data_IF_685610673826
#
_entry.id   IF_685610673826
#
_cell.length_a   1.000
_cell.length_b   1.000
_cell.length_c   1.000
_cell.angle_alpha   90.00
_cell.angle_beta   90.00
_cell.angle_gamma   90.00
#
_symmetry.space_group_name_H-M   'P 1'
#
loop_
_entity.id
_entity.type
_entity.pdbx_description
1 polymer ?
#
# COMPACT_ATOMS: atom_id res chain seq x y z
N UNK A 1 -2.25 7.24 -15.68
CA UNK A 1 -3.17 6.81 -14.64
C UNK A 1 -4.32 6.20 -14.51
N UNK A 2 -4.35 5.56 -13.98
CA UNK A 2 -5.73 4.48 -14.17
C UNK A 2 -7.07 4.78 -13.50
N UNK A 3 -8.01 4.08 -14.31
CA UNK A 3 -9.41 5.07 -14.49
C UNK A 3 -10.21 3.96 -13.60
N UNK A 4 -11.37 4.97 -13.33
CA UNK A 4 -12.28 3.85 -12.71
C UNK A 4 -14.13 4.65 -13.53
N UNK A 5 -14.41 3.47 -13.70
CA UNK A 5 -15.30 3.61 -15.05
C UNK A 5 -16.93 4.28 -13.78
N UNK A 6 -17.05 5.64 -13.85
CA UNK A 6 -17.87 6.40 -13.26
C UNK A 6 -18.94 7.10 -14.08
N UNK A 7 -20.41 7.02 -13.45
CA UNK A 7 -21.30 7.37 -14.30
C UNK A 7 -21.38 8.73 -14.08
N UNK A 8 -21.95 10.04 -15.04
CA UNK A 8 -21.33 11.20 -14.96
C UNK A 8 -22.29 11.77 -14.06
N UNK A 9 -21.70 12.77 -13.09
CA UNK A 9 -21.71 13.68 -12.06
C UNK A 9 -21.59 13.03 -10.90
N UNK A 10 -20.76 11.57 -11.02
CA UNK A 10 -20.17 10.85 -9.92
C UNK A 10 -19.11 11.11 -9.72
N UNK A 11 -18.44 10.67 -8.84
CA UNK A 11 -17.16 11.44 -8.10
C UNK A 11 -16.52 10.22 -7.13
N UNK A 12 -15.31 9.65 -6.97
CA UNK A 12 -14.63 9.33 -5.61
C UNK A 12 -13.31 9.89 -5.28
N UNK A 13 -13.69 9.92 -3.71
CA UNK A 13 -12.66 10.31 -3.60
C UNK A 13 -11.68 9.61 -2.78
N UNK A 14 -10.35 8.82 -3.16
CA UNK A 14 -9.51 7.93 -2.58
C UNK A 14 -8.63 8.98 -1.56
N UNK A 15 -8.50 8.55 -0.50
CA UNK A 15 -8.24 8.91 0.32
C UNK A 15 -6.94 7.57 0.84
N UNK A 16 -7.14 6.51 0.65
CA UNK A 16 -5.87 5.09 1.15
C UNK A 16 -4.68 5.35 0.62
N UNK A 17 -3.59 5.04 1.23
CA UNK A 17 -2.18 5.14 0.41
C UNK A 17 -1.79 4.26 -0.87
N UNK A 18 -2.83 2.99 -0.45
CA UNK A 18 -2.74 1.71 -1.26
C UNK A 18 -3.07 2.39 -2.42
N UNK A 19 -4.16 2.75 -2.77
CA UNK A 19 -5.59 3.07 -3.51
C UNK A 19 -4.81 4.26 -4.15
N UNK A 20 -4.18 5.19 -4.05
CA UNK A 20 -3.87 6.65 -4.52
C UNK A 20 -2.83 6.17 -4.87
N UNK A 21 -1.84 4.92 -4.72
CA UNK A 21 -0.70 4.72 -5.28
C UNK A 21 -1.30 3.73 -7.08
N UNK A 22 -2.27 3.32 -6.44
CA UNK A 22 -2.48 2.13 -7.53
C UNK A 22 -2.86 2.95 -8.89
N UNK A 23 -4.05 3.89 -8.72
CA UNK A 23 -4.09 5.01 -9.90
C UNK A 23 -3.57 6.11 -10.14
N UNK A 24 -2.63 6.92 -9.52
CA UNK A 24 -1.59 8.17 -9.91
C UNK A 24 -0.41 7.26 -10.25
N UNK A 25 0.26 6.03 -9.77
CA UNK A 25 1.84 5.37 -9.66
C UNK A 25 2.10 6.18 -8.76
N UNK A 26 1.85 7.05 -7.94
CA UNK A 26 2.85 8.36 -7.01
C UNK A 26 2.58 7.77 -5.41
N UNK A 27 3.14 7.83 -4.89
CA UNK A 27 3.78 7.43 -3.06
C UNK A 27 3.81 8.27 -2.63
N UNK A 28 2.35 8.68 -1.96
CA UNK A 28 2.70 9.60 -0.71
C UNK A 28 2.18 9.41 0.48
N UNK A 29 2.46 9.86 1.46
CA UNK A 29 1.40 9.33 2.89
C UNK A 29 0.67 10.30 3.20
N UNK A 30 0.25 11.25 2.05
CA UNK A 30 -0.85 12.46 2.36
C UNK A 30 -1.56 12.76 0.95
N UNK A 31 -2.50 13.26 0.86
CA UNK A 31 -3.41 13.37 -0.24
C UNK A 31 -4.75 12.84 -0.60
N UNK A 32 -5.34 13.66 -0.75
CA UNK A 32 -6.73 13.76 -2.02
C UNK A 32 -6.79 13.54 -2.82
N UNK A 33 -7.44 12.13 -3.94
CA UNK A 33 -7.22 12.45 -4.97
C UNK A 33 -8.90 12.03 -5.56
N UNK A 34 -9.35 12.51 -6.09
CA UNK A 34 -10.71 12.82 -6.76
C UNK A 34 -10.59 12.00 -7.98
N UNK A 35 -11.69 10.90 -7.99
CA UNK A 35 -11.18 10.50 -9.05
C UNK A 35 -12.94 10.68 -9.98
N UNK A 36 -12.88 11.42 -11.17
CA UNK A 36 -13.96 11.93 -11.72
C UNK A 36 -13.98 11.86 -13.39
N UNK A 37 -14.68 12.18 -14.27
CA UNK A 37 -14.20 13.08 -15.44
C UNK A 37 -12.99 13.60 -15.78
N UNK A 38 -12.53 14.26 -14.47
CA UNK A 38 -11.40 15.62 -14.73
C UNK A 38 -10.83 15.03 -13.26
N UNK A 39 -9.95 14.08 -13.34
CA UNK A 39 -9.27 13.41 -12.15
C UNK A 39 -8.39 14.69 -11.62
N UNK A 40 -8.02 15.24 -10.36
CA UNK A 40 -7.19 16.24 -9.51
C UNK A 40 -6.88 15.68 -7.84
N UNK A 41 -5.79 15.37 -8.00
CA UNK A 41 -4.80 14.83 -7.11
C UNK A 41 -4.27 16.52 -5.93
N UNK A 42 -4.99 16.22 -4.66
CA UNK A 42 -4.48 16.83 -3.58
C UNK A 42 -3.35 16.86 -2.97
N UNK A 43 -2.35 17.58 -2.85
CA UNK A 43 -1.63 16.91 -2.09
C UNK A 43 -0.74 18.55 -1.25
N UNK A 44 -0.09 18.15 0.04
CA UNK A 44 0.38 19.33 0.84
C UNK A 44 1.85 19.57 0.21
N UNK A 45 2.89 20.67 0.86
CA UNK A 45 4.24 20.76 -0.03
C UNK A 45 5.18 19.53 0.11
N UNK A 46 5.41 18.57 0.95
CA UNK A 46 6.24 18.02 1.12
C UNK A 46 6.47 16.83 -0.34
N UNK A 47 5.04 16.58 -0.98
CA UNK A 47 5.04 16.01 -2.13
C UNK A 47 4.57 16.64 -3.52
N UNK A 48 3.90 17.85 -3.45
CA UNK A 48 3.48 18.87 -4.45
C UNK A 48 4.58 18.41 -5.55
N UNK A 49 5.80 19.29 -5.09
CA UNK A 49 7.02 19.28 -6.77
C UNK A 49 6.84 17.98 -7.00
N UNK A 50 7.27 16.65 -6.44
CA UNK A 50 7.77 15.32 -7.12
C UNK A 50 5.94 14.99 -7.57
N UNK A 51 4.77 15.02 -7.15
CA UNK A 51 3.66 14.77 -7.58
C UNK A 51 3.26 15.42 -8.82
N UNK A 52 3.30 16.41 -8.96
CA UNK A 52 3.33 17.30 -10.19
C UNK A 52 4.04 17.23 -11.74
N UNK A 53 5.58 16.12 -11.45
CA UNK A 53 6.46 15.76 -12.01
C UNK A 53 6.37 14.23 -12.36
N UNK A 54 5.29 13.30 -11.37
CA UNK A 54 5.19 12.19 -11.80
C UNK A 54 3.58 11.91 -12.50
N UNK A 55 3.09 12.59 -11.49
CA UNK A 55 1.44 12.34 -11.95
C UNK A 55 0.71 12.98 -13.47
N UNK A 56 0.66 11.56 -14.38
CA UNK A 56 0.25 12.29 -15.37
C UNK A 56 -1.28 11.46 -15.97
N UNK A 57 -2.13 12.32 -15.74
CA UNK A 57 -3.61 12.07 -15.99
C UNK A 57 -4.75 12.76 -14.84
N UNK A 58 -3.86 13.42 -14.12
CA UNK A 58 -4.89 14.21 -12.89
C UNK A 58 -3.91 15.30 -12.62
N UNK A 59 -4.63 16.54 -12.86
CA UNK A 59 -4.06 17.79 -12.46
C UNK A 59 -3.82 17.95 -10.86
N UNK A 60 -2.78 18.57 -10.84
CA UNK A 60 -1.89 18.34 -9.03
C UNK A 60 -2.03 19.51 -8.46
N UNK A 61 -2.72 19.54 -6.79
CA UNK A 61 -2.96 21.09 -6.67
C UNK A 61 -2.55 20.84 -5.23
N UNK A 62 -1.60 22.26 -5.16
CA UNK A 62 -1.49 22.53 -3.56
C UNK A 62 -2.06 22.54 -2.49
N UNK A 63 -3.13 21.74 -1.67
CA UNK A 63 -4.42 22.04 -0.81
C UNK A 63 -3.92 20.60 0.14
N UNK A 64 -3.95 20.94 1.65
CA UNK A 64 -4.17 20.11 2.86
C UNK A 64 -5.21 20.29 2.89
N UNK A 65 -6.31 20.60 2.66
CA UNK A 65 -7.73 21.31 3.24
C UNK A 65 -8.99 20.45 2.64
N UNK A 66 -9.36 20.14 2.93
CA UNK A 66 -10.63 19.22 2.21
C UNK A 66 -11.79 19.82 2.14
N UNK A 67 -11.70 20.99 2.31
CA UNK A 67 -12.46 22.08 1.71
C UNK A 67 -12.27 22.84 0.02
N UNK A 68 -10.91 22.78 0.00
CA UNK A 68 -10.62 22.70 -1.74
C UNK A 68 -10.72 21.24 -2.33
N UNK A 69 -11.39 20.23 -2.10
CA UNK A 69 -11.85 19.00 -2.41
C UNK A 69 -12.90 19.61 -2.87
N UNK A 70 -13.91 19.96 -1.62
CA UNK A 70 -15.09 20.42 -1.96
C UNK A 70 -15.45 21.58 -3.16
N UNK A 71 -14.33 22.64 -3.04
CA UNK A 71 -15.06 23.73 -4.19
C UNK A 71 -14.59 23.02 -5.68
N UNK A 72 -13.63 21.73 -5.61
CA UNK A 72 -13.44 21.27 -6.75
C UNK A 72 -14.36 20.15 -7.14
N UNK A 73 -15.28 19.82 -6.30
CA UNK A 73 -16.55 18.68 -6.82
C UNK A 73 -17.39 19.85 -6.99
N UNK A 74 -17.94 21.21 -6.84
CA UNK A 74 -18.84 21.96 -6.85
C UNK A 74 -18.28 22.26 -8.58
N UNK A 75 -16.89 23.00 -8.61
CA UNK A 75 -16.67 23.27 -10.13
C UNK A 75 -16.68 22.06 -10.89
N UNK A 76 -17.04 21.29 -10.86
CA UNK A 76 -17.07 19.89 -11.61
C UNK A 76 -18.37 19.23 -11.46
N UNK A 77 -19.47 19.99 -10.86
CA UNK A 77 -20.70 19.89 -10.64
C UNK A 77 -20.99 18.36 -10.77
N UNK A 78 -20.39 17.53 -9.52
CA UNK A 78 -20.36 16.77 -8.76
C UNK A 78 -21.75 16.49 -8.11
N UNK A 79 -22.56 15.45 -8.49
CA UNK A 79 -23.86 15.33 -7.60
C UNK A 79 -23.86 14.12 -6.82
N UNK A 80 -22.65 13.17 -6.57
CA UNK A 80 -22.78 12.16 -6.04
C UNK A 80 -20.96 11.93 -5.35
N UNK A 81 -20.43 11.58 -4.30
CA UNK A 81 -19.58 11.41 -3.86
C UNK A 81 -19.24 9.89 -3.00
N UNK A 82 -18.42 9.31 -3.76
CA UNK A 82 -18.28 7.75 -3.30
C UNK A 82 -16.99 7.67 -2.57
N UNK A 83 -16.65 6.77 -1.29
CA UNK A 83 -15.61 6.91 -0.44
C UNK A 83 -15.42 5.22 -0.25
N UNK A 84 -14.14 4.49 -0.22
CA UNK A 84 -13.88 3.65 0.38
C UNK A 84 -14.52 3.50 1.85
N UNK A 85 -15.84 2.67 1.96
CA UNK A 85 -15.87 2.85 3.80
C UNK A 85 -15.12 1.59 4.40
N UNK A 86 -14.48 0.69 4.21
CA UNK A 86 -13.82 -0.03 4.50
C UNK A 86 -12.61 0.18 5.15
N UNK A 87 -11.87 1.21 4.83
CA UNK A 87 -10.84 2.03 4.99
C UNK A 87 -10.63 3.53 5.47
N UNK A 88 -11.79 4.26 5.06
CA UNK A 88 -12.31 5.61 5.81
C UNK A 88 -12.47 5.73 6.85
N UNK A 89 -11.76 6.37 7.66
CA UNK A 89 -11.90 6.96 9.30
C UNK A 89 -13.67 7.52 9.72
N UNK A 90 -14.29 6.87 10.72
CA UNK A 90 -15.67 7.88 11.16
C UNK A 90 -14.97 9.43 11.14
N UNK A 91 -13.76 9.77 11.53
CA UNK A 91 -13.77 11.20 11.41
C UNK A 91 -13.80 11.96 10.26
N UNK A 92 -13.04 11.19 8.81
CA UNK A 92 -13.06 11.70 7.64
C UNK A 92 -14.34 11.60 7.03
N UNK A 93 -14.82 10.37 6.86
CA UNK A 93 -16.46 10.29 6.61
C UNK A 93 -17.36 11.39 7.21
N UNK A 94 -17.25 11.70 8.45
CA UNK A 94 -18.12 12.93 8.82
C UNK A 94 -17.23 14.03 8.29
N UNK A 95 -16.42 14.25 8.00
CA UNK A 95 -15.96 16.11 6.98
C UNK A 95 -15.93 15.64 6.27
N UNK A 96 -16.06 14.74 5.11
CA UNK A 96 -16.72 14.23 3.94
C UNK A 96 -18.22 14.79 3.80
N UNK A 97 -19.27 14.24 4.49
CA UNK A 97 -20.45 14.33 4.79
C UNK A 97 -20.60 15.69 4.76
N UNK A 98 -20.19 16.37 5.79
CA UNK A 98 -20.17 17.82 5.79
C UNK A 98 -19.89 18.57 4.70
N UNK A 99 -19.59 18.21 3.61
CA UNK A 99 -19.46 18.65 2.38
C UNK A 99 -20.98 18.83 1.33
N UNK A 100 -21.88 18.13 2.38
CA UNK A 100 -23.18 17.64 1.63
C UNK A 100 -23.56 17.43 0.45
N UNK A 101 -22.61 16.70 -0.14
CA UNK A 101 -23.04 16.10 -1.49
C UNK A 101 -23.55 14.50 -0.63
N UNK A 102 -24.53 13.98 -1.34
CA UNK A 102 -24.72 12.32 -1.48
C UNK A 102 -24.06 11.46 -1.66
N UNK A 103 -23.48 11.06 -0.46
CA UNK A 103 -22.75 9.74 -0.56
C UNK A 103 -22.89 8.23 -0.32
N UNK A 104 -22.19 7.74 -0.99
CA UNK A 104 -21.87 6.12 -1.54
C UNK A 104 -21.14 5.43 -1.15
N UNK A 105 -21.28 3.97 -0.65
CA UNK A 105 -20.21 3.47 -0.85
C UNK A 105 -19.37 2.98 -1.90
N UNK A 106 -18.48 3.12 -2.70
CA UNK A 106 -17.18 3.16 -3.06
C UNK A 106 -16.29 1.58 -3.41
N UNK A 107 -16.27 0.67 -2.06
CA UNK A 107 -15.71 0.17 -1.81
C UNK A 107 -14.99 -1.47 -2.94
N UNK A 108 -16.62 -1.87 -3.02
CA UNK A 108 -16.29 -3.02 -4.14
C UNK A 108 -16.11 -2.79 -5.42
N UNK A 109 -16.30 -1.30 -6.09
CA UNK A 109 -15.90 -0.40 -7.17
C UNK A 109 -14.20 -0.71 -7.11
N UNK A 110 -13.70 0.28 -6.17
CA UNK A 110 -12.35 0.10 -6.13
C UNK A 110 -11.95 -1.31 -5.85
N UNK A 111 -11.80 -2.33 -5.09
CA UNK A 111 -11.63 -3.31 -4.94
C UNK A 111 -11.77 -4.48 -6.38
N UNK A 112 -12.53 -4.19 -6.95
CA UNK A 112 -12.60 -4.92 -8.54
C UNK A 112 -11.92 -4.08 -9.74
N UNK A 113 -11.45 -2.77 -9.41
CA UNK A 113 -10.81 -2.28 -10.65
C UNK A 113 -8.96 -2.65 -10.11
N UNK A 114 -8.86 -2.97 -8.79
CA UNK A 114 -7.63 -3.50 -8.27
C UNK A 114 -7.26 -5.30 -8.53
N UNK A 115 -8.24 -5.65 -8.19
CA UNK A 115 -8.59 -7.42 -8.25
C UNK A 115 -7.72 -8.00 -9.26
N UNK A 116 -8.43 -7.60 -10.55
CA UNK A 116 -7.41 -8.01 -11.88
C UNK A 116 -5.84 -7.49 -12.35
N UNK A 117 -4.99 -8.19 -11.96
CA UNK A 117 -3.81 -7.24 -12.07
C UNK A 117 -3.37 -7.05 -13.95
N UNK A 118 -2.41 -6.01 -13.84
CA UNK A 118 -1.58 -6.00 -15.67
C UNK A 118 -0.87 -6.67 -15.39
N UNK A 119 -0.09 -6.56 -16.65
CA UNK A 119 1.22 -7.60 -17.26
C UNK A 119 2.18 -6.76 -16.43
N UNK A 120 2.39 -5.23 -16.04
CA UNK A 120 3.26 -4.59 -15.38
C UNK A 120 2.88 -4.77 -14.38
N UNK A 121 2.02 -5.33 -13.34
CA UNK A 121 1.46 -5.51 -12.08
C UNK A 121 2.07 -6.95 -11.38
N UNK A 122 2.05 -7.90 -12.73
CA UNK A 122 2.44 -8.95 -12.71
C UNK A 122 3.68 -9.25 -12.26
N UNK A 123 4.32 -8.51 -13.87
CA UNK A 123 5.87 -8.57 -13.57
C UNK A 123 6.50 -8.04 -12.20
N UNK A 124 5.99 -7.04 -11.72
CA UNK A 124 6.94 -6.21 -10.08
C UNK A 124 6.28 -7.28 -9.25
N UNK A 125 5.32 -8.10 -9.12
CA UNK A 125 4.55 -9.46 -8.31
C UNK A 125 5.79 -10.48 -8.58
N UNK A 126 5.96 -10.81 -9.70
CA UNK A 126 6.96 -11.96 -9.52
C UNK A 126 8.56 -11.30 -9.68
N UNK A 127 8.88 -9.79 -9.76
CA UNK A 127 10.05 -9.12 -9.12
C UNK A 127 10.21 -9.37 -7.81
N UNK A 128 9.44 -9.23 -6.66
CA UNK A 128 8.82 -9.10 -5.27
C UNK A 128 9.12 -10.54 -4.79
N UNK A 129 8.62 -11.82 -5.51
CA UNK A 129 8.40 -13.51 -5.21
C UNK A 129 10.17 -13.25 -5.45
N UNK A 130 10.66 -12.88 -6.84
CA UNK A 130 12.48 -13.42 -6.53
C UNK A 130 13.00 -13.12 -5.66
N UNK A 131 13.06 -11.09 -5.23
CA UNK A 131 13.56 -11.00 -4.37
C UNK A 131 13.72 -11.49 -2.88
N UNK A 132 12.57 -12.14 -2.47
CA UNK A 132 11.66 -12.81 -1.30
C UNK A 132 13.00 -14.08 -1.46
N UNK A 133 12.35 -15.12 -2.62
CA UNK A 133 13.23 -16.31 -2.38
C UNK A 133 14.97 -16.29 -2.48
N UNK A 134 15.00 -15.37 -3.48
CA UNK A 134 16.84 -15.28 -3.39
C UNK A 134 17.23 -14.49 -2.01
N UNK A 135 16.84 -13.71 -1.18
CA UNK A 135 16.84 -13.54 0.20
C UNK A 135 16.77 -14.29 0.54
N UNK A 136 16.07 -15.40 1.02
CA UNK A 136 15.97 -16.33 2.04
C UNK A 136 17.19 -17.72 1.38
N UNK A 137 17.01 -17.71 0.19
CA UNK A 137 18.62 -18.82 0.40
C UNK A 137 19.72 -18.13 0.71
N UNK A 138 20.46 -16.90 0.33
CA UNK A 138 21.50 -15.81 0.76
C UNK A 138 21.78 -15.84 2.23
N UNK A 139 20.38 -16.17 2.83
CA UNK A 139 21.01 -16.08 4.69
C UNK A 139 20.51 -16.98 4.76
N UNK A 140 20.16 -18.48 4.42
CA UNK A 140 20.41 -19.88 4.73
C UNK A 140 22.11 -19.97 5.31
N UNK A 141 22.62 -19.37 4.83
CA UNK A 141 24.14 -19.37 4.98
C UNK A 141 24.56 -18.87 7.03
N UNK A 142 23.36 -17.77 6.79
CA UNK A 142 23.74 -17.92 8.32
C UNK A 142 22.78 -18.65 9.32
N UNK A 143 22.51 -19.85 9.12
CA UNK A 143 21.26 -20.62 9.71
C UNK A 143 22.89 -21.48 10.80
N UNK A 144 22.82 -21.72 11.86
CA UNK A 144 23.58 -22.53 12.29
C UNK A 144 23.29 -22.74 14.07
N UNK A 145 23.62 -24.04 14.46
CA UNK A 145 22.80 -24.26 16.14
C UNK A 145 23.48 -22.88 17.12
N UNK A 146 22.65 -22.46 17.94
CA UNK A 146 22.80 -21.01 18.50
C UNK A 146 22.31 -19.97 18.04
N UNK A 147 22.12 -19.31 16.44
CA UNK A 147 21.61 -18.40 16.10
C UNK A 147 20.36 -17.93 16.29
N UNK A 148 20.06 -16.63 16.80
CA UNK A 148 18.35 -16.53 17.64
C UNK A 148 17.76 -16.17 16.10
N UNK A 149 16.03 -16.77 16.45
CA UNK A 149 15.23 -15.95 15.98
C UNK A 149 15.35 -15.48 14.97
N UNK A 150 15.72 -13.66 15.54
CA UNK A 150 15.87 -12.32 15.12
C UNK A 150 16.68 -12.46 14.29
N UNK A 151 17.92 -12.48 15.02
CA UNK A 151 19.59 -12.71 13.58
C UNK A 151 19.03 -12.99 12.45
N UNK A 152 18.67 -14.64 12.32
CA UNK A 152 17.90 -15.09 11.07
C UNK A 152 16.84 -13.62 10.49
N UNK A 153 16.35 -13.39 10.92
CA UNK A 153 15.00 -12.07 10.12
C UNK A 153 15.85 -11.29 9.69
N UNK A 154 16.88 -10.60 10.86
CA UNK A 154 17.88 -9.18 10.10
C UNK A 154 18.48 -9.68 9.07
N UNK A 155 18.79 -11.08 9.01
CA UNK A 155 19.74 -11.27 7.87
C UNK A 155 18.88 -11.59 6.66
N UNK A 156 17.69 -12.24 6.58
CA UNK A 156 16.94 -11.89 5.21
C UNK A 156 16.14 -10.37 4.99
N UNK A 157 15.98 -9.70 6.05
CA UNK A 157 15.56 -7.91 5.46
C UNK A 157 16.71 -7.80 5.17
N UNK A 158 18.25 -7.75 5.66
CA UNK A 158 18.83 -7.13 4.92
C UNK A 158 19.02 -7.25 3.55
N UNK A 159 19.45 -9.15 3.55
CA UNK A 159 19.51 -9.55 1.77
C UNK A 159 18.36 -9.31 0.87
N UNK A 160 16.74 -8.83 1.46
CA UNK A 160 15.42 -8.34 0.83
C UNK A 160 16.14 -6.93 0.41
N UNK A 161 16.83 -6.15 1.29
CA UNK A 161 16.89 -4.82 0.84
C UNK A 161 18.13 -4.60 -0.10
N UNK A 162 19.08 -5.41 0.23
CA UNK A 162 20.38 -5.41 -0.84
C UNK A 162 19.74 -5.90 -1.87
N UNK A 163 19.07 -6.70 -2.39
CA UNK A 163 17.99 -6.71 -3.56
C UNK A 163 17.13 -5.99 -4.33
N UNK A 164 16.83 -4.58 -3.52
CA UNK A 164 16.30 -3.34 -4.17
C UNK A 164 14.97 -3.85 -3.70
N UNK A 165 14.62 -4.70 -2.18
CA UNK A 165 13.32 -4.64 -1.59
C UNK A 165 12.95 -3.38 -0.43
N UNK A 166 12.03 -2.46 -1.35
CA UNK A 166 11.26 -1.26 -0.57
C UNK A 166 11.22 -1.41 0.95
N UNK A 167 10.47 -3.07 1.43
CA UNK A 167 10.55 -3.00 3.13
C UNK A 167 9.75 -4.08 3.16
N UNK A 168 10.25 -4.55 4.01
CA UNK A 168 9.43 -6.41 4.70
C UNK A 168 7.67 -5.94 4.09
N UNK A 169 7.16 -7.11 3.71
CA UNK A 169 5.38 -6.88 3.73
C UNK A 169 4.56 -6.29 4.90
N UNK A 170 4.95 -7.51 5.78
CA UNK A 170 4.79 -7.19 7.58
C UNK A 170 6.43 -7.96 7.85
N UNK A 171 5.67 -7.95 9.45
CA UNK A 171 7.23 -8.45 10.50
C UNK A 171 7.24 -9.61 10.61
N UNK A 172 8.49 -10.01 9.64
CA UNK A 172 8.62 -11.27 9.33
C UNK A 172 8.45 -12.69 10.49
N UNK A 173 8.08 -13.57 10.41
CA UNK A 173 8.44 -14.42 11.44
C UNK A 173 8.97 -15.67 11.02
N UNK A 174 10.27 -15.52 12.12
CA UNK A 174 10.95 -16.84 12.06
C UNK A 174 11.17 -17.64 13.36
N UNK A 175 10.73 -19.04 13.54
CA UNK A 175 10.37 -19.68 14.34
C UNK A 175 11.16 -20.89 14.78
N UNK A 176 11.24 -20.99 15.41
CA UNK A 176 12.65 -22.13 15.49
C UNK A 176 12.20 -23.73 16.13
N UNK A 177 12.41 -24.88 16.31
CA UNK A 177 11.58 -25.82 17.19
C UNK A 177 10.10 -26.09 17.39
N UNK A 178 9.82 -25.52 18.76
CA UNK A 178 8.55 -25.95 19.69
C UNK A 178 7.74 -24.38 18.88
N UNK A 179 8.45 -23.26 18.87
CA UNK A 179 7.82 -22.08 18.25
C UNK A 179 7.23 -22.14 16.62
N UNK A 180 7.87 -23.40 15.70
CA UNK A 180 7.18 -22.90 14.34
C UNK A 180 5.45 -24.00 14.40
N UNK A 181 5.38 -24.28 15.82
CA UNK A 181 3.95 -25.06 16.39
C UNK A 181 3.38 -23.48 16.46
N UNK A 182 3.33 -22.46 16.73
CA UNK A 182 2.44 -20.98 17.23
C UNK A 182 2.47 -20.30 15.31
N UNK A 183 0.91 -20.42 15.23
CA UNK A 183 0.66 -19.29 14.17
C UNK A 183 1.21 -17.88 14.98
N UNK A 184 1.08 -17.01 13.57
CA UNK A 184 1.48 -15.59 14.08
C UNK A 184 2.66 -15.67 15.39
N UNK A 185 3.60 -16.32 15.46
CA UNK A 185 4.67 -16.57 16.62
C UNK A 185 5.86 -15.15 16.11
N UNK A 186 5.45 -14.59 17.42
CA UNK A 186 6.47 -13.31 17.47
C UNK A 186 8.10 -13.67 17.51
N UNK A 187 8.74 -13.41 16.36
CA UNK A 187 10.09 -13.73 16.23
C UNK A 187 11.04 -12.91 17.37
N UNK A 188 11.85 -14.01 18.37
CA UNK A 188 12.17 -13.52 19.05
C UNK A 188 14.01 -13.95 19.54
N UNK A 189 14.48 -14.45 20.86
CA UNK A 189 15.67 -14.35 21.17
C UNK A 189 15.95 -16.00 21.18
N UNK A 190 14.88 -16.76 21.06
CA UNK A 190 14.92 -17.94 21.00
C UNK A 190 16.58 -18.37 20.52
N UNK A 191 16.98 -19.14 20.75
CA UNK A 191 17.95 -20.00 19.92
C UNK A 191 17.58 -21.41 19.25
N UNK A 192 18.24 -21.47 18.38
CA UNK A 192 18.41 -22.55 17.06
C UNK A 192 19.18 -23.68 18.07
N UNK A 193 18.41 -24.85 18.40
CA UNK A 193 18.56 -25.98 19.27
C UNK A 193 19.56 -27.28 17.61
N UNK A 194 20.10 -27.86 18.10
CA UNK A 194 20.65 -29.06 17.70
C UNK A 194 19.36 -30.21 16.62
N UNK A 195 19.01 -30.13 15.41
CA UNK A 195 18.19 -30.47 14.94
C UNK A 195 16.53 -30.42 14.74
N UNK A 196 16.56 -29.01 15.04
CA UNK A 196 15.54 -28.47 15.03
C UNK A 196 15.06 -28.05 13.92
N UNK A 197 13.32 -28.01 13.78
CA UNK A 197 13.04 -27.22 12.23
C UNK A 197 13.11 -25.94 12.33
N UNK A 198 13.37 -25.00 11.11
CA UNK A 198 13.17 -23.80 10.71
C UNK A 198 12.28 -23.14 10.24
N UNK A 199 11.28 -22.57 10.68
CA UNK A 199 10.09 -22.01 9.93
C UNK A 199 10.21 -20.22 9.63
N UNK A 200 9.91 -20.62 8.27
CA UNK A 200 9.90 -19.06 7.77
C UNK A 200 8.62 -18.05 6.88
N UNK A 201 8.38 -17.32 7.83
CA UNK A 201 7.11 -16.48 7.17
C UNK A 201 7.43 -15.22 6.32
N UNK A 202 7.65 -15.11 5.48
CA UNK A 202 8.42 -13.88 5.00
C UNK A 202 7.64 -13.34 3.75
N UNK A 203 7.80 -12.36 3.37
CA UNK A 203 7.86 -11.05 2.31
C UNK A 203 8.30 -9.89 1.94
N UNK A 204 8.53 -9.74 1.13
CA UNK A 204 9.14 -8.21 0.30
C UNK A 204 8.26 -7.18 -0.43
N UNK A 205 7.93 -6.07 0.13
CA UNK A 205 7.62 -5.22 -0.71
C UNK A 205 8.62 -4.46 -2.13
N UNK A 206 8.25 -4.10 -3.20
CA UNK A 206 8.62 -3.77 -5.03
C UNK A 206 8.08 -2.57 -5.13
N UNK A 207 8.72 -1.55 -5.86
CA UNK A 207 7.89 -0.54 -6.27
C UNK A 207 6.51 0.03 -5.80
N UNK A 208 5.93 -0.64 -4.68
CA UNK A 208 4.48 -0.10 -4.27
C UNK A 208 3.71 -1.59 -3.97
#
# INVERSE_FOLDING_TARGET
MKNLALEKGTAVLVTDEAERLYFTGFHSTFGYLVLSDRPVFFTDARYFAAAKARITGAEVRLSSELAAVGEELAAQRIARLGLDETVTSVSLYRSVEALGLPLFDASAALADAMAVKSAEEISLIEASCRITQDSLYAALGAVREGIAERELAAEIEYQMKKRGATKTSFDLIVAFGENAAVPHHETGDRKLGKNECVLTDIGCGYRG
#
